data_IF_517956851928
#
_entry.id   IF_517956851928
#
_cell.length_a   1.000
_cell.length_b   1.000
_cell.length_c   1.000
_cell.angle_alpha   90.00
_cell.angle_beta   90.00
_cell.angle_gamma   90.00
#
_symmetry.space_group_name_H-M   'P 1'
#
loop_
_entity.id
_entity.type
_entity.pdbx_description
1 polymer ?
#
# COMPACT_ATOMS: atom_id res chain seq x y z
N UNK A 1 -31.06 0.20 54.61
CA UNK A 1 -31.22 -0.60 53.09
C UNK A 1 -29.99 0.15 52.53
N UNK A 2 -28.93 -0.91 52.19
CA UNK A 2 -27.74 -0.06 51.25
C UNK A 2 -28.60 -0.11 49.78
N UNK A 3 -28.66 0.83 49.50
CA UNK A 3 -28.81 0.83 47.89
C UNK A 3 -27.73 0.46 47.33
N UNK A 4 -27.45 -0.67 46.87
CA UNK A 4 -26.31 -1.18 45.83
C UNK A 4 -26.72 -0.72 44.43
N UNK A 5 -26.19 0.60 44.05
CA UNK A 5 -26.50 1.22 42.59
C UNK A 5 -26.03 0.43 41.62
N UNK A 6 -26.46 0.53 40.50
CA UNK A 6 -25.87 -0.44 39.17
C UNK A 6 -26.23 0.69 38.20
N UNK A 7 -25.21 1.14 37.88
CA UNK A 7 -25.73 1.80 36.35
C UNK A 7 -25.88 3.68 37.23
N UNK A 8 -26.49 4.36 36.77
CA UNK A 8 -27.02 5.49 37.59
C UNK A 8 -28.57 5.42 37.85
N UNK A 9 -28.74 6.61 38.69
CA UNK A 9 -29.78 6.51 39.96
C UNK A 9 -30.56 7.33 38.85
N UNK A 10 -31.70 6.86 38.65
CA UNK A 10 -32.74 8.38 37.70
C UNK A 10 -33.88 8.44 38.34
N UNK A 11 -34.27 7.80 39.39
CA UNK A 11 -35.08 8.47 40.49
C UNK A 11 -34.59 8.23 41.80
N UNK A 12 -35.30 8.58 43.14
CA UNK A 12 -35.34 8.30 44.33
C UNK A 12 -36.95 8.43 45.02
N UNK A 13 -37.65 7.19 44.92
CA UNK A 13 -38.93 7.52 45.68
C UNK A 13 -38.97 6.98 47.15
N UNK A 14 -39.79 7.88 47.65
CA UNK A 14 -40.13 7.86 49.27
C UNK A 14 -41.82 7.42 49.42
N UNK A 15 -41.87 6.27 49.66
CA UNK A 15 -43.17 5.95 50.04
C UNK A 15 -43.79 6.61 51.64
N UNK A 16 -44.95 6.61 51.61
CA UNK A 16 -45.97 6.86 52.98
C UNK A 16 -45.57 5.65 53.94
N UNK A 17 -44.52 5.92 54.56
CA UNK A 17 -43.78 5.08 55.73
C UNK A 17 -42.44 5.10 56.28
N UNK A 18 -41.66 5.99 55.16
CA UNK A 18 -40.68 6.38 55.28
C UNK A 18 -39.90 5.30 54.66
N UNK A 19 -39.82 4.47 54.19
CA UNK A 19 -38.93 3.62 53.09
C UNK A 19 -38.53 4.44 52.15
N UNK A 20 -37.31 4.40 51.11
CA UNK A 20 -36.41 4.97 50.55
C UNK A 20 -36.03 4.34 49.33
N UNK A 21 -36.47 4.09 48.15
CA UNK A 21 -36.44 3.16 47.15
C UNK A 21 -35.20 3.78 45.91
N UNK A 22 -34.16 3.66 45.86
CA UNK A 22 -33.71 4.26 44.41
C UNK A 22 -33.99 3.33 43.35
N UNK A 23 -34.47 4.15 42.44
CA UNK A 23 -34.16 3.63 40.61
C UNK A 23 -33.45 3.39 40.31
N UNK A 24 -32.65 2.70 39.79
CA UNK A 24 -31.32 2.42 38.94
C UNK A 24 -31.53 1.91 37.56
N UNK A 25 -31.34 2.88 36.36
CA UNK A 25 -30.82 2.59 35.53
C UNK A 25 -29.34 1.60 34.76
N UNK A 26 -28.89 0.68 34.56
CA UNK A 26 -28.05 -0.46 33.94
C UNK A 26 -27.27 0.49 32.66
N UNK A 27 -26.04 1.01 32.50
CA UNK A 27 -25.25 1.18 31.85
C UNK A 27 -24.68 -0.48 30.44
N UNK A 28 -25.20 -0.12 29.71
CA UNK A 28 -24.75 -0.95 28.65
C UNK A 28 -23.18 -0.76 28.13
N UNK A 29 -22.38 -1.40 27.56
CA UNK A 29 -21.21 -1.10 26.79
C UNK A 29 -20.88 -1.78 26.03
N UNK A 30 -20.22 -1.68 24.97
CA UNK A 30 -19.63 -2.66 24.20
C UNK A 30 -18.43 -2.82 24.22
N UNK A 31 -17.57 -4.15 24.55
CA UNK A 31 -16.17 -4.29 24.67
C UNK A 31 -15.77 -4.85 23.19
N UNK A 32 -15.20 -4.88 22.93
CA UNK A 32 -14.07 -5.76 21.67
C UNK A 32 -12.93 -6.23 21.79
N UNK A 33 -12.64 -7.45 21.61
CA UNK A 33 -11.57 -7.96 22.03
C UNK A 33 -10.60 -7.68 20.93
N UNK A 34 -9.39 -6.74 21.02
CA UNK A 34 -8.63 -6.33 20.18
C UNK A 34 -7.99 -7.51 19.38
N UNK A 35 -7.25 -8.83 20.38
CA UNK A 35 -6.97 -9.82 19.27
C UNK A 35 -7.92 -11.14 18.58
N UNK A 36 -9.39 -10.92 18.46
CA UNK A 36 -10.07 -11.81 17.96
C UNK A 36 -10.97 -10.77 16.87
N UNK A 37 -10.51 -9.90 17.28
CA UNK A 37 -11.77 -8.51 16.66
C UNK A 37 -13.60 -8.71 17.06
N UNK A 38 -13.64 -9.64 17.97
CA UNK A 38 -14.90 -10.05 18.43
C UNK A 38 -15.62 -8.61 19.19
N UNK A 39 -16.72 -7.95 18.90
CA UNK A 39 -17.47 -7.54 19.72
C UNK A 39 -18.36 -8.27 20.91
N UNK A 40 -18.41 -7.66 21.55
CA UNK A 40 -19.30 -8.67 22.61
C UNK A 40 -20.37 -7.71 23.25
N UNK A 41 -21.34 -7.76 23.31
CA UNK A 41 -22.83 -6.86 24.19
C UNK A 41 -23.38 -7.75 25.01
N UNK A 42 -23.51 -7.38 26.14
CA UNK A 42 -24.83 -7.81 27.32
C UNK A 42 -25.60 -7.12 27.43
N UNK A 43 -26.78 -7.52 26.87
CA UNK A 43 -27.93 -7.14 28.03
C UNK A 43 -28.32 -6.64 28.92
N UNK A 44 -29.09 -5.80 29.54
CA UNK A 44 -29.76 -5.63 31.05
C UNK A 44 -30.88 -6.19 31.35
N UNK A 45 -31.28 -7.39 30.48
CA UNK A 45 -31.80 -8.43 31.03
C UNK A 45 -31.96 -9.14 32.12
N UNK A 46 -32.78 -9.70 32.60
CA UNK A 46 -32.34 -10.57 33.81
C UNK A 46 -33.79 -12.03 33.73
N UNK A 47 -32.32 -13.17 33.06
CA UNK A 47 -31.12 -13.23 33.23
C UNK A 47 -30.63 -12.29 31.82
N UNK A 48 -29.22 -12.12 31.75
CA UNK A 48 -28.77 -11.11 30.83
C UNK A 48 -28.06 -12.57 29.86
N UNK A 49 -28.04 -11.43 28.59
CA UNK A 49 -27.73 -12.24 27.23
C UNK A 49 -26.52 -11.82 26.44
N UNK A 50 -25.70 -12.34 25.96
CA UNK A 50 -24.55 -11.96 25.48
C UNK A 50 -25.05 -12.54 24.17
N UNK A 51 -24.45 -10.88 23.40
CA UNK A 51 -24.41 -10.80 22.02
C UNK A 51 -23.10 -10.68 21.47
N UNK A 52 -22.72 -11.33 20.44
CA UNK A 52 -21.38 -11.51 19.75
C UNK A 52 -21.23 -10.89 17.72
N UNK A 53 -20.70 -9.94 17.55
CA UNK A 53 -20.50 -9.60 16.52
C UNK A 53 -18.76 -10.19 16.09
N UNK A 54 -18.47 -10.71 14.78
CA UNK A 54 -17.28 -10.32 14.49
C UNK A 54 -16.74 -9.67 13.18
N UNK A 55 -15.79 -8.56 13.77
CA UNK A 55 -15.42 -7.70 13.17
C UNK A 55 -14.85 -7.80 11.72
N UNK A 56 -14.25 -9.46 11.80
CA UNK A 56 -13.29 -9.79 10.59
C UNK A 56 -14.21 -11.18 10.39
N UNK A 57 -14.38 -12.05 9.19
CA UNK A 57 -15.01 -13.72 9.13
C UNK A 57 -14.10 -14.22 9.21
N UNK A 58 -14.20 -15.27 10.23
CA UNK A 58 -13.57 -16.68 10.55
C UNK A 58 -13.46 -17.92 9.00
N UNK A 59 -14.11 -17.28 8.02
CA UNK A 59 -14.19 -18.56 7.33
C UNK A 59 -12.55 -18.91 6.69
N UNK A 60 -12.43 -20.08 6.46
CA UNK A 60 -11.39 -20.10 5.56
C UNK A 60 -10.82 -19.34 4.52
N UNK A 61 -9.76 -19.00 4.09
CA UNK A 61 -9.50 -18.40 2.85
C UNK A 61 -9.97 -16.68 2.94
N UNK A 62 -10.09 -16.34 4.02
CA UNK A 62 -10.31 -15.31 4.17
C UNK A 62 -9.09 -14.07 4.46
N UNK A 63 -9.04 -13.41 3.29
CA UNK A 63 -7.47 -11.68 3.01
C UNK A 63 -7.49 -11.08 3.93
N UNK A 64 -8.29 -10.85 4.81
CA UNK A 64 -8.64 -9.86 6.05
C UNK A 64 -8.50 -10.65 7.04
N UNK A 65 -7.50 -10.01 8.49
CA UNK A 65 -7.26 -10.71 9.43
C UNK A 65 -7.64 -9.63 10.58
N UNK A 66 -7.72 -9.77 11.67
CA UNK A 66 -7.85 -8.93 13.00
C UNK A 66 -6.50 -8.11 13.06
N UNK A 67 -6.49 -6.74 13.07
CA UNK A 67 -5.42 -5.76 13.10
C UNK A 67 -5.32 -5.70 15.07
N UNK A 68 -4.15 -5.45 15.59
CA UNK A 68 -3.67 -4.53 16.25
C UNK A 68 -4.74 -4.07 17.37
N UNK A 69 -5.70 -3.16 16.66
CA UNK A 69 -6.70 -2.44 17.32
C UNK A 69 -7.89 -3.25 17.42
N UNK A 70 -7.95 -4.54 17.00
CA UNK A 70 -9.21 -5.33 16.66
C UNK A 70 -10.41 -5.18 15.21
N UNK A 71 -9.45 -4.41 14.59
CA UNK A 71 -9.85 -3.79 13.00
C UNK A 71 -9.88 -4.87 12.30
N UNK A 72 -10.58 -4.33 11.06
CA UNK A 72 -10.10 -5.43 10.02
C UNK A 72 -9.00 -4.87 8.85
N UNK A 73 -8.17 -5.85 8.61
CA UNK A 73 -6.69 -5.75 8.30
C UNK A 73 -6.37 -6.17 6.71
N UNK A 74 -6.06 -5.84 6.16
CA UNK A 74 -5.95 -6.32 4.16
C UNK A 74 -3.82 -5.47 4.25
N UNK A 75 -3.49 -7.43 4.06
CA UNK A 75 -1.59 -7.49 4.04
C UNK A 75 -1.79 -8.15 3.18
N UNK A 76 -1.68 -7.25 1.77
CA UNK A 76 -1.77 -8.25 0.79
C UNK A 76 -0.56 -7.47 -0.53
N UNK A 77 0.01 -7.97 -1.41
CA UNK A 77 0.54 -7.37 -2.63
C UNK A 77 -0.06 -5.91 -2.96
N UNK A 78 0.45 -4.75 -3.23
CA UNK A 78 0.13 -3.78 -3.79
C UNK A 78 0.67 -3.21 -4.79
N UNK A 79 0.07 -2.67 -5.86
CA UNK A 79 0.75 -1.69 -6.86
C UNK A 79 1.29 -0.36 -5.73
N UNK A 80 2.39 -0.31 -5.70
CA UNK A 80 2.52 1.15 -4.88
C UNK A 80 2.67 2.51 -5.45
N UNK A 81 3.62 2.54 -6.92
CA UNK A 81 3.64 3.48 -7.82
C UNK A 81 4.05 2.82 -8.65
N UNK A 82 3.29 3.19 -10.34
CA UNK A 82 3.44 2.78 -11.46
C UNK A 82 3.56 4.07 -12.38
N UNK A 83 3.86 3.94 -13.68
CA UNK A 83 3.85 5.08 -14.48
C UNK A 83 4.10 4.46 -15.97
N UNK A 84 3.79 5.48 -17.30
CA UNK A 84 4.44 5.49 -18.17
C UNK A 84 4.85 6.49 -18.69
N UNK A 85 6.37 6.09 -18.99
CA UNK A 85 7.50 7.46 -19.03
C UNK A 85 8.24 7.83 -20.72
N UNK A 86 7.93 8.79 -21.51
CA UNK A 86 8.54 8.75 -22.59
C UNK A 86 10.10 9.15 -22.74
N UNK A 87 10.60 8.59 -24.00
CA UNK A 87 11.48 8.49 -24.12
C UNK A 87 12.58 9.79 -23.73
N UNK A 88 11.94 10.85 -24.12
CA UNK A 88 12.60 12.08 -23.33
C UNK A 88 12.95 12.25 -22.14
N UNK A 89 12.32 11.40 -21.12
CA UNK A 89 11.81 11.29 -19.82
C UNK A 89 10.37 12.36 -19.28
N UNK A 90 9.98 12.55 -19.90
CA UNK A 90 8.77 13.88 -19.43
C UNK A 90 7.71 12.47 -19.46
N UNK A 91 6.82 12.89 -18.93
CA UNK A 91 5.17 11.98 -18.36
C UNK A 91 4.49 12.92 -18.86
N UNK A 92 3.27 12.35 -19.60
CA UNK A 92 1.67 13.03 -19.88
C UNK A 92 1.10 12.68 -18.53
N UNK A 93 0.45 13.35 -18.52
CA UNK A 93 -0.57 14.49 -17.26
C UNK A 93 -1.70 12.75 -17.16
N UNK A 94 -1.64 12.48 -15.44
CA UNK A 94 -1.77 10.76 -15.07
C UNK A 94 -1.43 9.99 -15.76
N UNK A 95 -0.18 9.94 -16.42
CA UNK A 95 0.77 8.95 -16.96
C UNK A 95 2.02 8.11 -15.41
N UNK A 96 1.66 8.51 -14.25
CA UNK A 96 2.59 8.80 -13.24
C UNK A 96 1.35 8.52 -12.17
N UNK A 97 1.77 7.64 -11.66
CA UNK A 97 0.85 7.49 -9.42
C UNK A 97 2.35 7.02 -8.65
N UNK A 98 1.95 7.78 -7.24
CA UNK A 98 2.85 8.21 -6.78
C UNK A 98 3.99 7.71 -6.67
N UNK A 99 4.58 8.81 -7.80
CA UNK A 99 6.41 8.82 -7.84
C UNK A 99 6.34 10.02 -8.87
N UNK A 100 7.67 10.14 -8.84
CA UNK A 100 7.95 11.45 -10.09
C UNK A 100 9.13 10.45 -10.82
N UNK A 101 9.92 10.98 -11.88
CA UNK A 101 10.44 10.64 -13.10
C UNK A 101 11.30 11.61 -13.38
N UNK A 102 12.78 11.31 -13.86
CA UNK A 102 13.55 12.41 -14.15
C UNK A 102 14.76 11.77 -14.76
N UNK A 103 15.16 11.97 -15.91
CA UNK A 103 16.18 11.36 -17.00
C UNK A 103 17.29 11.83 -16.20
N UNK A 104 18.23 10.85 -16.28
CA UNK A 104 19.70 11.24 -15.66
C UNK A 104 20.74 11.66 -16.61
N UNK A 105 21.23 12.43 -17.10
CA UNK A 105 22.46 13.23 -17.95
C UNK A 105 23.62 12.60 -17.82
N UNK A 106 23.83 12.38 -16.48
CA UNK A 106 25.06 11.44 -16.10
C UNK A 106 25.15 10.09 -15.82
N UNK A 107 25.31 9.24 -17.20
CA UNK A 107 25.65 7.80 -17.49
C UNK A 107 26.40 7.12 -16.21
N UNK A 108 26.48 5.95 -15.23
CA UNK A 108 27.05 5.14 -14.68
C UNK A 108 28.67 4.30 -15.39
N UNK A 109 29.21 5.14 -16.05
CA UNK A 109 30.30 4.96 -16.32
C UNK A 109 30.73 5.11 -17.67
N UNK A 110 32.15 4.65 -18.22
CA UNK A 110 32.73 5.62 -19.06
C UNK A 110 32.66 4.66 -20.53
N UNK A 111 31.70 5.61 -21.14
CA UNK A 111 30.88 5.28 -22.62
C UNK A 111 29.41 5.46 -22.66
N UNK A 112 28.61 5.84 -22.06
CA UNK A 112 27.31 6.12 -21.90
C UNK A 112 26.94 7.18 -22.10
N UNK A 113 26.28 7.97 -22.81
CA UNK A 113 26.06 9.03 -23.41
C UNK A 113 25.06 9.74 -22.10
N UNK A 114 23.93 10.64 -22.44
CA UNK A 114 23.15 11.83 -21.65
C UNK A 114 21.62 10.60 -21.65
N UNK A 115 21.98 9.47 -22.05
CA UNK A 115 20.68 8.80 -22.75
C UNK A 115 20.24 7.10 -21.73
N UNK A 116 19.18 6.87 -22.16
CA UNK A 116 18.65 5.62 -21.45
C UNK A 116 18.47 5.65 -19.70
N UNK A 117 19.10 6.18 -19.02
CA UNK A 117 19.22 6.04 -17.40
C UNK A 117 17.94 7.34 -16.79
N UNK A 118 17.15 6.89 -16.06
CA UNK A 118 16.04 7.33 -15.71
C UNK A 118 15.83 7.14 -14.03
N UNK A 119 15.63 7.91 -12.94
CA UNK A 119 15.65 8.09 -11.94
C UNK A 119 14.09 7.68 -11.69
N UNK A 120 13.54 6.92 -10.94
CA UNK A 120 11.94 6.48 -10.09
C UNK A 120 12.15 7.04 -8.86
N UNK A 121 11.67 8.47 -8.06
CA UNK A 121 11.41 8.87 -7.02
C UNK A 121 10.00 8.48 -6.17
N UNK A 122 9.55 7.94 -5.57
CA UNK A 122 8.45 7.52 -4.88
C UNK A 122 8.23 9.37 -4.08
N UNK A 123 6.98 9.44 -4.07
CA UNK A 123 6.02 10.32 -3.44
C UNK A 123 6.50 9.99 -2.12
N UNK A 124 6.49 9.41 -1.58
CA UNK A 124 6.90 8.94 -0.45
C UNK A 124 7.93 7.55 -0.05
N UNK A 125 8.73 7.62 0.64
CA UNK A 125 9.74 6.37 0.83
C UNK A 125 8.99 5.37 1.42
N UNK A 126 9.06 4.11 0.92
CA UNK A 126 9.00 2.73 1.48
C UNK A 126 10.07 2.41 3.03
N UNK A 127 8.92 1.64 3.80
CA UNK A 127 10.01 1.58 5.50
C UNK A 127 10.97 0.64 4.95
N UNK A 128 11.05 0.33 3.75
CA UNK A 128 12.69 -0.92 3.26
C UNK A 128 12.39 -0.91 1.75
N UNK A 129 13.86 -1.48 1.27
CA UNK A 129 13.89 -1.65 -0.35
C UNK A 129 13.00 -2.61 -0.89
N UNK A 130 12.75 -3.88 -0.30
CA UNK A 130 11.88 -5.29 -0.28
C UNK A 130 10.67 -4.99 -1.03
N UNK A 131 10.59 -4.34 -2.29
CA UNK A 131 9.93 -4.58 -3.15
C UNK A 131 9.87 -4.57 -4.91
N UNK A 132 9.20 -5.43 -5.24
CA UNK A 132 9.16 -5.88 -6.67
C UNK A 132 9.14 -4.33 -7.86
N UNK A 133 10.15 -4.43 -8.55
CA UNK A 133 10.00 -3.62 -9.99
C UNK A 133 9.95 -4.32 -11.09
N UNK A 134 8.59 -4.03 -12.16
CA UNK A 134 8.26 -4.37 -13.18
C UNK A 134 8.57 -3.33 -14.20
N UNK A 135 9.74 -3.91 -15.08
CA UNK A 135 9.55 -2.97 -16.40
C UNK A 135 9.24 -3.69 -17.42
N UNK A 136 8.19 -2.86 -18.40
CA UNK A 136 8.64 -3.01 -19.68
C UNK A 136 8.69 -2.03 -20.77
N UNK A 137 9.53 -1.98 -21.94
CA UNK A 137 9.04 -1.43 -22.85
C UNK A 137 8.36 -1.99 -24.40
N UNK A 138 7.81 -1.13 -25.23
CA UNK A 138 7.19 -1.56 -26.33
C UNK A 138 8.32 -2.26 -27.00
N UNK A 139 7.36 -3.38 -27.85
CA UNK A 139 8.57 -4.27 -28.43
C UNK A 139 8.34 -3.25 -30.13
N UNK A 140 9.23 -3.00 -31.15
CA UNK A 140 9.75 -2.13 -32.46
C UNK A 140 9.72 -3.20 -33.20
N UNK A 141 9.68 -4.31 -33.59
CA UNK A 141 9.99 -5.06 -34.45
C UNK A 141 11.19 -5.38 -34.83
N UNK A 142 12.43 -4.72 -34.13
CA UNK A 142 13.56 -4.80 -34.66
C UNK A 142 14.07 -3.35 -35.11
N UNK A 143 13.01 -2.42 -34.96
CA UNK A 143 13.36 -1.01 -35.19
C UNK A 143 12.85 0.09 -34.76
N UNK A 144 13.80 0.06 -33.15
CA UNK A 144 13.30 0.57 -31.90
C UNK A 144 14.38 2.24 -32.75
N UNK A 145 13.16 3.62 -32.62
CA UNK A 145 13.46 4.53 -33.10
C UNK A 145 14.04 5.10 -32.15
N UNK A 146 15.17 4.59 -31.47
CA UNK A 146 16.55 6.15 -30.65
C UNK A 146 16.75 6.91 -31.39
N UNK A 147 17.61 7.61 -30.48
CA UNK A 147 17.75 8.62 -30.99
C UNK A 147 19.56 9.03 -31.84
N UNK A 148 19.53 8.00 -32.60
CA UNK A 148 20.14 8.07 -33.35
C UNK A 148 19.44 7.61 -34.69
N UNK A 149 20.28 8.14 -36.03
CA UNK A 149 19.26 7.89 -37.31
C UNK A 149 19.16 6.51 -37.92
N UNK A 150 20.15 5.47 -36.39
CA UNK A 150 19.76 3.96 -36.99
C UNK A 150 18.84 3.02 -35.64
N UNK A 151 17.98 2.34 -36.60
CA UNK A 151 17.23 1.43 -35.63
C UNK A 151 18.08 0.66 -34.55
N UNK A 152 17.75 0.37 -33.24
CA UNK A 152 18.19 -0.03 -32.34
C UNK A 152 17.36 -1.89 -32.74
N UNK A 153 17.85 -2.82 -32.40
CA UNK A 153 17.17 -3.91 -32.69
C UNK A 153 16.73 -4.94 -32.25
N UNK A 154 17.65 -4.82 -30.60
CA UNK A 154 17.49 -5.61 -29.50
C UNK A 154 17.61 -4.66 -27.85
N UNK A 155 16.78 -4.47 -27.54
CA UNK A 155 16.62 -3.04 -26.61
C UNK A 155 16.17 -4.21 -25.24
N UNK A 156 17.30 -3.48 -24.25
CA UNK A 156 17.11 -4.23 -22.99
C UNK A 156 16.94 -3.28 -21.68
N UNK A 157 15.87 -3.48 -20.94
CA UNK A 157 15.67 -2.98 -19.96
C UNK A 157 15.86 -3.19 -18.65
N UNK A 158 16.87 -2.59 -17.50
CA UNK A 158 17.01 -3.48 -16.08
C UNK A 158 16.96 -1.79 -15.32
N UNK A 159 17.17 -2.27 -14.02
CA UNK A 159 16.85 -1.68 -12.76
C UNK A 159 18.54 -1.65 -12.15
N UNK A 160 18.57 -0.41 -11.48
CA UNK A 160 19.63 -0.33 -10.45
C UNK A 160 19.87 0.60 -9.43
N UNK A 161 20.57 0.33 -8.07
CA UNK A 161 20.01 1.30 -7.17
C UNK A 161 19.15 1.25 -6.58
N UNK A 162 18.49 0.04 -6.46
CA UNK A 162 16.88 -0.15 -5.62
C UNK A 162 17.01 0.58 -3.84
N UNK A 163 16.49 1.44 -3.46
CA UNK A 163 16.39 2.11 -2.32
C UNK A 163 15.44 2.22 -1.83
N UNK A 164 15.00 2.68 -0.68
CA UNK A 164 13.41 3.04 -0.10
C UNK A 164 12.80 4.27 -0.76
N UNK A 165 13.55 5.11 -1.03
CA UNK A 165 12.90 6.23 -2.10
C UNK A 165 12.94 6.07 -3.27
N UNK A 166 13.05 4.75 -3.81
CA UNK A 166 13.05 4.76 -5.61
C UNK A 166 14.22 3.54 -6.25
N UNK A 167 14.02 3.70 -7.05
CA UNK A 167 15.38 3.12 -8.32
C UNK A 167 15.47 3.67 -9.56
N UNK A 168 17.07 3.06 -10.32
CA UNK A 168 17.14 4.22 -11.30
C UNK A 168 16.61 2.97 -12.46
N UNK A 169 16.53 3.54 -14.03
CA UNK A 169 16.04 2.50 -15.08
C UNK A 169 17.36 2.96 -15.79
N UNK A 170 17.57 1.85 -16.68
CA UNK A 170 18.55 1.52 -17.72
C UNK A 170 17.82 0.93 -18.84
N UNK A 171 18.21 1.94 -20.21
CA UNK A 171 17.86 0.88 -21.31
C UNK A 171 18.98 1.01 -22.26
N UNK A 172 19.30 -0.24 -22.48
CA UNK A 172 20.29 -0.26 -23.61
C UNK A 172 19.87 -1.12 -24.64
N UNK A 173 20.66 -0.85 -25.76
CA UNK A 173 20.70 -1.77 -27.13
C UNK A 173 21.67 -2.81 -27.10
N UNK A 174 21.07 -4.21 -26.68
CA UNK A 174 22.30 -5.03 -26.25
C UNK A 174 23.08 -5.55 -27.63
N UNK A 175 24.06 -5.24 -27.54
CA UNK A 175 24.75 -5.14 -29.04
C UNK A 175 25.68 -7.13 -28.51
N UNK A 176 24.91 -7.67 -30.00
CA UNK A 176 25.80 -9.22 -29.97
C UNK A 176 26.61 -9.42 -30.44
N UNK A 177 27.67 -8.51 -30.33
CA UNK A 177 29.12 -8.46 -30.73
C UNK A 177 30.44 -8.13 -29.41
N UNK A 178 31.08 -7.43 -29.83
CA UNK A 178 32.24 -6.96 -28.84
C UNK A 178 32.09 -5.68 -28.41
N UNK A 179 31.43 -5.23 -29.16
CA UNK A 179 31.34 -3.26 -28.38
C UNK A 179 30.74 -3.45 -27.37
N UNK A 180 30.52 -2.17 -26.50
CA UNK A 180 29.69 -1.96 -25.19
C UNK A 180 28.40 -1.63 -26.16
N UNK A 181 26.71 -2.52 -25.35
CA UNK A 181 25.82 -2.09 -25.84
C UNK A 181 25.55 -0.33 -25.80
N UNK A 182 24.89 0.35 -26.59
CA UNK A 182 24.43 1.58 -26.40
C UNK A 182 23.34 2.22 -25.52
N UNK A 183 23.60 2.89 -24.44
CA UNK A 183 22.53 3.23 -23.85
C UNK A 183 21.30 4.49 -24.87
N UNK A 184 20.18 3.77 -24.60
CA UNK A 184 18.88 4.18 -25.87
C UNK A 184 17.75 4.91 -25.15
N UNK A 185 16.96 5.97 -25.68
CA UNK A 185 15.73 6.45 -25.34
C UNK A 185 14.89 5.77 -25.78
N UNK A 186 13.67 5.33 -25.09
CA UNK A 186 12.60 4.52 -25.01
C UNK A 186 11.88 4.73 -24.07
N UNK A 187 10.38 5.20 -24.64
CA UNK A 187 9.07 4.96 -24.00
C UNK A 187 9.21 3.83 -23.18
N UNK A 188 9.01 3.78 -21.64
CA UNK A 188 8.82 2.83 -20.78
C UNK A 188 7.65 2.83 -19.84
N UNK A 189 7.39 1.50 -19.57
CA UNK A 189 6.64 1.57 -18.34
C UNK A 189 7.52 0.81 -17.07
N UNK A 190 6.63 1.25 -16.03
CA UNK A 190 7.01 0.33 -14.63
C UNK A 190 6.23 0.50 -13.73
N UNK A 191 5.91 -0.37 -12.81
CA UNK A 191 4.99 -1.00 -11.68
C UNK A 191 6.22 -1.75 -10.38
N UNK A 192 5.79 -0.52 -9.43
CA UNK A 192 5.90 -1.07 -8.03
C UNK A 192 5.31 -1.99 -7.58
N UNK A 193 5.52 -2.93 -7.33
CA UNK A 193 4.91 -4.07 -6.25
C UNK A 193 5.50 -4.02 -4.97
N UNK A 194 4.69 -3.51 -3.41
CA UNK A 194 4.86 -3.25 -2.11
C UNK A 194 4.13 -4.59 -2.20
N UNK A 195 5.22 -5.53 -1.00
CA UNK A 195 4.86 -6.37 -0.76
C UNK A 195 4.36 -6.64 0.73
N UNK A 196 3.25 -6.85 1.85
CA UNK A 196 3.13 -7.04 2.79
C UNK A 196 4.64 -6.84 3.76
N UNK A 197 4.02 -6.21 4.85
CA UNK A 197 4.94 -5.69 5.93
C UNK A 197 4.54 -6.72 7.30
#
# INVERSE_FOLDING_TARGET
MTNTISGNRIATVNFTGGTVVDVNETITNLNQNTTTGVITYTNENTPADTQTANVVSTNANNQISVGTDGGAFLNIPVVYAAGKVNANGTVNTGAIYNATVTKVTTNNGTGGGTEGDYQITFTTPLPNANYVIQLTIADCGGDCPGNSTANYDDPGITYYTQTTGGFFVNIKDSDNGTNQGDDIDLDFMFTVIRLPN
#
